data_IF_882800493862
#
_entry.id   IF_882800493862
#
_cell.length_a   1.000
_cell.length_b   1.000
_cell.length_c   1.000
_cell.angle_alpha   90.00
_cell.angle_beta   90.00
_cell.angle_gamma   90.00
#
_symmetry.space_group_name_H-M   'P 1'
#
loop_
_entity.id
_entity.type
_entity.pdbx_description
1 polymer ?
#
# COMPACT_ATOMS: atom_id res chain seq x y z
N UNK A 1 6.41 6.48 -16.68
CA UNK A 1 5.74 7.37 -15.55
C UNK A 1 6.08 6.94 -14.36
N UNK A 2 6.22 7.59 -13.27
CA UNK A 2 6.62 7.06 -12.10
C UNK A 2 5.07 6.55 -11.23
N UNK A 3 5.69 5.11 -10.74
CA UNK A 3 4.57 4.23 -9.62
C UNK A 3 5.08 4.44 -8.32
N UNK A 4 4.02 4.55 -7.79
CA UNK A 4 4.22 4.13 -6.24
C UNK A 4 2.94 3.52 -5.40
N UNK A 5 3.34 2.36 -4.39
CA UNK A 5 2.74 1.31 -4.19
C UNK A 5 2.17 2.25 -2.76
N UNK A 6 0.59 1.88 -2.61
CA UNK A 6 0.18 2.32 -1.26
C UNK A 6 -0.42 1.47 -0.53
N UNK A 7 -0.06 1.88 0.64
CA UNK A 7 -0.55 1.05 1.81
C UNK A 7 -1.84 1.84 2.47
N UNK A 8 -2.65 0.36 3.63
CA UNK A 8 -3.49 0.66 4.08
C UNK A 8 -3.42 2.19 4.65
N UNK A 9 -2.25 2.62 5.93
CA UNK A 9 -2.48 3.61 6.79
C UNK A 9 -2.82 5.47 5.71
N UNK A 10 -2.44 5.42 4.47
CA UNK A 10 -2.11 6.76 3.93
C UNK A 10 -3.98 6.71 3.42
N UNK A 11 -4.20 5.31 2.78
CA UNK A 11 -5.53 5.13 2.21
C UNK A 11 -7.07 5.68 3.35
N UNK A 12 -6.61 5.42 4.38
CA UNK A 12 -7.22 5.59 6.01
C UNK A 12 -7.23 6.82 5.78
N UNK A 13 -5.80 7.61 6.11
CA UNK A 13 -5.57 9.04 6.34
C UNK A 13 -6.39 9.85 5.12
N UNK A 14 -6.79 9.27 3.84
CA UNK A 14 -7.21 10.45 3.21
C UNK A 14 -8.48 10.11 3.14
N UNK A 15 -9.31 9.28 3.36
CA UNK A 15 -10.48 8.91 3.38
C UNK A 15 -10.98 9.12 4.86
N UNK A 16 -10.48 9.57 5.64
CA UNK A 16 -11.21 9.35 7.18
C UNK A 16 -9.95 11.42 7.45
N UNK A 17 -11.18 12.17 7.41
CA UNK A 17 -10.79 13.60 7.31
C UNK A 17 -10.23 14.16 9.59
N UNK A 18 -10.35 13.38 10.14
CA UNK A 18 -9.67 13.07 11.18
C UNK A 18 -8.79 12.53 11.72
N UNK A 19 -8.39 11.76 10.47
CA UNK A 19 -7.04 11.00 10.94
C UNK A 19 -5.97 11.93 11.39
N UNK A 20 -5.11 11.31 12.00
CA UNK A 20 -3.64 12.70 12.46
C UNK A 20 -2.98 12.75 11.24
N UNK A 21 -2.86 12.22 10.55
CA UNK A 21 -1.79 11.91 9.04
C UNK A 21 -2.71 12.22 7.99
N UNK A 22 -3.68 12.69 7.81
CA UNK A 22 -4.99 13.26 6.87
C UNK A 22 -3.99 14.31 6.05
N UNK A 23 -3.85 15.41 6.66
CA UNK A 23 -3.17 16.72 5.78
C UNK A 23 -1.44 16.78 5.24
N UNK A 24 -1.00 15.55 5.98
CA UNK A 24 0.78 15.19 5.55
C UNK A 24 0.01 14.08 4.42
N UNK A 25 -0.71 13.22 4.42
CA UNK A 25 -0.85 12.49 3.41
C UNK A 25 -1.66 13.05 2.31
N UNK A 26 -2.22 13.99 1.91
CA UNK A 26 -2.94 15.00 1.15
C UNK A 26 -1.20 15.31 0.42
N UNK A 27 -0.33 16.46 1.34
CA UNK A 27 0.49 16.71 1.00
C UNK A 27 1.11 15.95 0.08
N UNK A 28 1.42 14.68 0.63
CA UNK A 28 2.45 13.86 -0.11
C UNK A 28 1.94 13.30 -2.04
N UNK A 29 0.22 13.35 -1.99
CA UNK A 29 -0.19 13.13 -2.67
C UNK A 29 -0.22 14.61 -3.89
N UNK A 30 0.01 15.95 -3.56
CA UNK A 30 0.32 17.34 -3.79
C UNK A 30 0.90 17.04 -4.85
N UNK A 31 2.44 16.63 -3.86
CA UNK A 31 4.01 17.26 -3.96
C UNK A 31 4.13 16.09 -5.26
N UNK A 32 3.47 14.19 -5.65
CA UNK A 32 4.11 13.47 -6.05
C UNK A 32 3.56 13.22 -7.00
N UNK A 33 3.37 13.80 -8.28
CA UNK A 33 2.09 13.13 -9.05
C UNK A 33 2.39 12.02 -10.15
N UNK A 34 2.28 10.64 -9.70
CA UNK A 34 2.59 9.41 -9.76
C UNK A 34 1.35 8.40 -9.83
N UNK A 35 1.42 7.48 -10.84
CA UNK A 35 0.36 6.39 -11.05
C UNK A 35 0.31 5.58 -9.40
N UNK A 36 -0.74 5.55 -8.76
CA UNK A 36 -1.12 4.73 -7.52
C UNK A 36 -0.96 3.30 -7.77
N UNK A 37 -0.36 2.49 -7.12
CA UNK A 37 -0.97 1.24 -7.12
C UNK A 37 -1.00 0.20 -5.84
N UNK A 38 -1.64 -0.75 -5.97
CA UNK A 38 -2.11 -1.25 -4.56
C UNK A 38 -2.46 -2.55 -4.70
N UNK A 39 -3.62 -3.31 -3.76
CA UNK A 39 -3.81 -4.83 -3.72
C UNK A 39 -5.04 -4.53 -3.07
N UNK A 40 -6.17 -5.48 -3.50
CA UNK A 40 -7.54 -5.69 -2.94
C UNK A 40 -7.19 -6.23 -1.09
N UNK A 41 -6.25 -7.23 -0.96
CA UNK A 41 -5.78 -6.91 0.93
C UNK A 41 -5.99 -5.82 1.49
N UNK A 42 -4.77 -4.79 0.86
CA UNK A 42 -5.29 -3.08 1.64
C UNK A 42 -6.20 -2.69 1.43
N UNK A 43 -7.36 -2.79 0.40
CA UNK A 43 -8.43 -2.09 0.49
C UNK A 43 -9.43 -2.41 0.75
N UNK A 44 -9.36 -3.85 1.60
CA UNK A 44 -10.39 -4.67 2.62
C UNK A 44 -9.34 -4.05 3.77
N UNK A 45 -8.50 -3.99 4.51
CA UNK A 45 -7.85 -3.13 5.75
C UNK A 45 -8.75 -1.80 5.84
N UNK A 46 -8.29 -1.12 5.21
CA UNK A 46 -8.74 0.35 4.64
C UNK A 46 -10.09 0.30 5.01
N UNK A 47 -10.97 -0.58 4.69
CA UNK A 47 -12.13 -0.59 4.92
C UNK A 47 -13.03 -1.07 6.22
N UNK A 48 -11.80 -1.25 6.91
CA UNK A 48 -12.35 -1.85 8.54
C UNK A 48 -12.04 -0.54 9.59
N UNK A 49 -11.46 0.15 8.89
CA UNK A 49 -11.35 1.58 9.46
C UNK A 49 -12.07 2.37 8.92
N UNK A 50 -12.19 2.44 8.04
CA UNK A 50 -13.38 3.58 7.04
C UNK A 50 -14.93 3.36 7.78
N UNK A 51 -15.34 4.62 8.15
CA UNK A 51 -16.93 5.02 7.85
C UNK A 51 -17.45 4.24 6.46
N UNK A 52 -19.04 4.16 6.56
CA UNK A 52 -19.65 3.39 5.11
C UNK A 52 -19.28 4.99 3.91
N UNK A 53 -19.25 6.01 4.55
CA UNK A 53 -19.08 7.69 3.33
C UNK A 53 -17.42 7.52 2.91
N UNK A 54 -16.34 7.06 3.56
CA UNK A 54 -15.20 6.44 3.46
C UNK A 54 -14.52 5.19 2.92
N UNK A 55 -15.68 4.47 2.59
CA UNK A 55 -15.37 2.87 2.05
C UNK A 55 -15.72 3.85 0.61
N UNK A 56 -17.07 4.19 0.84
CA UNK A 56 -17.67 4.53 -0.62
C UNK A 56 -16.83 5.70 -2.26
N UNK A 57 -16.24 6.52 -0.86
CA UNK A 57 -14.92 7.36 -1.73
C UNK A 57 -14.14 7.00 -1.99
N UNK A 58 -13.07 5.44 -1.23
CA UNK A 58 -12.06 5.00 -1.26
C UNK A 58 -12.35 4.22 -2.86
N UNK A 59 -13.59 3.38 -2.68
CA UNK A 59 -13.93 2.55 -3.71
C UNK A 59 -14.25 3.50 -5.57
N UNK A 60 -15.00 4.60 -4.57
CA UNK A 60 -14.61 5.93 -5.80
C UNK A 60 -13.33 6.20 -6.63
N UNK A 61 -12.46 6.03 -5.62
CA UNK A 61 -10.90 6.80 -6.07
C UNK A 61 -10.54 5.41 -7.07
N UNK A 62 -10.85 4.54 -6.67
CA UNK A 62 -10.38 3.44 -7.42
C UNK A 62 -11.01 3.20 -8.77
N UNK A 63 -12.54 3.19 -8.89
CA UNK A 63 -13.32 3.33 -10.06
C UNK A 63 -12.88 4.65 -10.98
N UNK A 64 -12.29 5.62 -10.65
CA UNK A 64 -11.71 7.00 -11.55
C UNK A 64 -10.53 6.39 -11.71
N UNK A 65 -9.34 5.40 -11.38
CA UNK A 65 -9.05 5.09 -11.94
C UNK A 65 -7.45 5.53 -11.02
N UNK A 66 -7.97 6.47 -10.16
CA UNK A 66 -6.74 6.96 -9.35
C UNK A 66 -5.58 6.42 -8.23
N UNK A 67 -6.59 4.95 -8.33
CA UNK A 67 -5.45 4.32 -7.58
C UNK A 67 -5.84 2.82 -8.17
N UNK A 68 -4.94 2.21 -9.20
CA UNK A 68 -4.96 0.70 -9.43
C UNK A 68 -4.30 -0.44 -8.43
N UNK A 69 -5.82 -1.66 -9.04
CA UNK A 69 -5.22 -2.86 -8.26
C UNK A 69 -4.17 -3.70 -8.96
N UNK A 70 -3.21 -3.94 -8.20
CA UNK A 70 -2.58 -5.30 -8.96
C UNK A 70 -3.17 -6.66 -9.05
N UNK A 71 -3.57 -7.53 -9.59
CA UNK A 71 -4.04 -8.47 -9.50
C UNK A 71 -2.81 -9.70 -8.57
N UNK A 72 -3.30 -10.53 -8.04
CA UNK A 72 -2.76 -11.41 -7.20
C UNK A 72 -3.35 -12.85 -7.91
N UNK A 73 -2.66 -13.90 -8.21
CA UNK A 73 -2.83 -15.12 -8.03
C UNK A 73 -2.46 -16.20 -7.35
N UNK A 74 -3.32 -18.08 -7.72
CA UNK A 74 -2.63 -18.67 -6.92
C UNK A 74 -1.19 -19.36 -7.45
N UNK A 75 -0.57 -18.85 -8.26
CA UNK A 75 1.06 -18.80 -8.52
C UNK A 75 1.85 -17.91 -7.51
N UNK A 76 1.18 -17.10 -7.23
CA UNK A 76 2.18 -16.06 -6.22
C UNK A 76 2.08 -16.42 -4.80
N UNK A 77 1.32 -17.61 -4.05
CA UNK A 77 1.00 -18.50 -2.68
C UNK A 77 2.16 -18.91 -2.05
N UNK A 78 2.83 -19.63 -3.09
CA UNK A 78 4.33 -19.94 -2.38
C UNK A 78 5.55 -19.12 -2.24
N UNK A 79 5.42 -17.53 -2.79
CA UNK A 79 6.13 -16.38 -2.79
C UNK A 79 5.65 -15.64 -1.32
N UNK A 80 4.09 -15.18 -1.54
CA UNK A 80 3.67 -15.15 0.16
C UNK A 80 3.89 -15.61 1.06
N UNK A 81 4.12 -16.71 0.94
CA UNK A 81 4.14 -17.81 2.18
C UNK A 81 5.75 -17.72 2.35
N UNK A 82 6.33 -17.44 1.63
CA UNK A 82 7.82 -17.00 2.12
C UNK A 82 7.89 -15.96 2.76
N UNK A 83 7.57 -14.68 2.36
CA UNK A 83 7.48 -13.58 2.79
C UNK A 83 7.19 -13.61 4.29
N UNK A 84 5.68 -14.68 4.47
CA UNK A 84 5.50 -14.44 5.61
C UNK A 84 6.14 -15.40 7.07
N UNK A 85 6.82 -16.42 6.33
CA UNK A 85 7.77 -17.25 6.76
C UNK A 85 8.96 -16.56 7.72
N UNK A 86 9.83 -15.29 6.77
CA UNK A 86 10.85 -14.67 7.03
C UNK A 86 10.64 -13.71 8.23
N UNK A 87 9.26 -13.32 7.85
CA UNK A 87 8.98 -11.88 8.81
C UNK A 87 8.11 -12.37 9.77
N UNK A 88 8.42 -12.28 10.88
CA UNK A 88 7.31 -12.76 12.38
C UNK A 88 5.93 -11.91 11.95
N UNK A 89 5.99 -10.32 11.99
CA UNK A 89 4.72 -9.71 12.54
C UNK A 89 4.41 -9.42 10.95
N UNK A 90 4.58 -10.00 10.07
CA UNK A 90 4.15 -9.13 8.75
C UNK A 90 2.65 -9.77 8.28
N UNK A 91 2.21 -8.71 8.11
CA UNK A 91 0.80 -9.05 7.55
C UNK A 91 0.34 -9.60 6.00
N UNK A 92 -0.64 -10.01 5.35
CA UNK A 92 -1.10 -10.33 4.45
C UNK A 92 -0.91 -9.48 3.40
N UNK A 93 -1.26 -7.95 3.86
CA UNK A 93 -1.76 -6.99 2.89
C UNK A 93 -0.06 -6.23 2.86
N UNK A 94 0.72 -6.39 3.73
CA UNK A 94 2.24 -6.01 3.49
C UNK A 94 2.89 -7.08 2.82
N UNK A 95 2.53 -8.39 2.91
CA UNK A 95 3.13 -9.31 2.03
C UNK A 95 3.02 -9.39 0.49
N UNK A 96 1.83 -8.98 0.06
CA UNK A 96 1.12 -8.43 -1.14
C UNK A 96 1.79 -7.25 -1.75
N UNK A 97 2.15 -6.39 -0.84
CA UNK A 97 2.94 -5.32 -1.01
C UNK A 97 4.11 -5.02 -1.86
N UNK A 98 4.66 -5.92 -1.15
CA UNK A 98 6.36 -6.70 -1.36
C UNK A 98 6.43 -7.24 -2.43
N UNK A 99 5.30 -8.24 -2.43
CA UNK A 99 5.86 -8.78 -3.64
C UNK A 99 5.27 -8.20 -5.15
N UNK A 100 3.84 -7.49 -4.81
CA UNK A 100 3.78 -6.48 -5.79
C UNK A 100 4.95 -5.58 -6.64
N UNK A 101 5.95 -5.22 -5.12
CA UNK A 101 6.96 -4.71 -5.30
C UNK A 101 7.97 -5.37 -6.39
N UNK A 102 7.96 -6.82 -6.39
CA UNK A 102 9.33 -7.36 -6.80
C UNK A 102 8.85 -7.85 -8.35
N UNK A 103 7.37 -8.14 -8.61
CA UNK A 103 7.04 -8.36 -10.29
C UNK A 103 6.93 -6.39 -10.64
N UNK A 104 6.96 -5.76 -10.11
CA UNK A 104 6.42 -4.93 -11.07
C UNK A 104 8.12 -3.29 -11.08
N UNK A 105 9.34 -4.19 -10.46
CA UNK A 105 9.93 -3.64 -9.75
C UNK A 105 10.28 -2.01 -8.69
N UNK A 106 9.05 -1.49 -8.43
CA UNK A 106 8.33 -0.34 -7.87
C UNK A 106 8.99 -0.53 -6.54
N UNK A 107 9.87 0.69 -5.81
CA UNK A 107 10.29 0.66 -4.59
C UNK A 107 10.12 1.91 -3.78
N UNK A 108 9.43 2.47 -4.28
CA UNK A 108 9.02 3.61 -3.65
C UNK A 108 7.09 3.26 -2.86
N UNK A 109 7.27 3.25 -1.33
CA UNK A 109 6.09 2.98 -1.02
C UNK A 109 5.42 4.08 0.22
N UNK A 110 4.16 4.35 -0.07
CA UNK A 110 3.66 5.45 0.66
C UNK A 110 2.79 4.15 1.76
N UNK A 111 3.17 4.66 2.82
CA UNK A 111 2.83 4.05 4.63
C UNK A 111 3.41 4.90 5.39
N UNK A 112 2.03 4.87 6.32
CA UNK A 112 2.32 5.20 7.53
C UNK A 112 3.10 4.64 8.81
N UNK A 113 3.49 2.86 8.51
CA UNK A 113 4.15 2.67 8.90
C UNK A 113 5.80 2.20 8.51
N UNK A 114 5.98 2.77 9.10
CA UNK A 114 8.04 3.22 8.92
C UNK A 114 8.80 1.91 9.65
N UNK A 115 8.27 1.45 10.40
CA UNK A 115 9.38 -0.21 11.26
C UNK A 115 9.17 -1.00 10.69
N UNK A 116 8.00 -1.36 9.92
CA UNK A 116 7.78 -2.68 9.35
C UNK A 116 8.86 -2.53 7.55
N UNK A 117 8.33 -1.82 6.85
CA UNK A 117 8.89 -1.28 5.56
C UNK A 117 9.80 -1.00 5.54
N UNK A 118 10.78 -0.64 6.74
CA UNK A 118 12.00 -0.39 6.95
C UNK A 118 13.16 -1.49 6.86
N UNK A 119 12.54 -2.60 7.76
CA UNK A 119 12.92 -4.35 7.52
C UNK A 119 12.63 -4.58 6.11
N UNK A 120 11.17 -4.81 5.55
CA UNK A 120 10.74 -5.45 4.65
C UNK A 120 12.21 -5.29 3.32
N UNK A 121 12.19 -6.33 2.77
CA UNK A 121 13.17 -6.09 0.80
C UNK A 121 12.78 -7.04 -0.14
N UNK A 122 12.78 -6.27 -0.94
CA UNK A 122 12.60 -7.48 -1.89
C UNK A 122 13.24 -8.26 -2.21
N UNK A 123 13.13 -9.38 -2.72
CA UNK A 123 14.06 -10.69 -3.28
C UNK A 123 15.44 -10.29 -4.01
N UNK A 124 15.11 -9.27 -4.83
CA UNK A 124 16.84 -8.47 -4.88
C UNK A 124 17.43 -8.13 -3.71
N UNK A 125 17.23 -7.71 -2.47
CA UNK A 125 17.66 -7.60 -1.48
C UNK A 125 17.37 -5.56 -1.36
N UNK A 126 16.30 -5.50 -2.25
CA UNK A 126 16.26 -3.48 -2.23
C UNK A 126 15.60 -3.34 -1.73
N UNK A 127 15.58 -2.04 -0.59
CA UNK A 127 15.08 -1.27 0.26
C UNK A 127 14.20 -0.50 -0.08
N UNK A 128 12.73 -0.21 0.17
CA UNK A 128 11.78 0.50 -0.31
C UNK A 128 12.27 2.30 0.81
N UNK A 129 11.98 3.31 -0.53
CA UNK A 129 11.78 4.49 -0.12
C UNK A 129 10.30 4.74 -0.08
N UNK A 130 10.23 5.58 1.80
CA UNK A 130 9.46 5.52 2.26
C UNK A 130 9.00 7.00 2.12
N UNK A 131 7.44 7.14 1.54
CA UNK A 131 6.95 8.50 1.96
C UNK A 131 5.15 8.75 3.05
N UNK A 132 6.24 9.49 3.35
CA UNK A 132 5.24 9.72 4.53
C UNK A 132 5.16 9.37 6.29
N UNK A 133 6.32 8.40 6.22
CA UNK A 133 6.80 7.41 7.19
C UNK A 133 7.88 8.18 7.87
#
# INVERSE_FOLDING_TARGET
>A
MRNIIVDTGPLVALFHARDKHHEPAKAVLESNPAALVSTWPVITEACHFLSQAGRHALLTFVRRGALRLEALSVEDVPQLDELLARYERMDFADATLVLIAEKTGITEIFTVDRRDFEVYRTRSGRRFRLLLA
#
